data_IF_139020470734
#
_entry.id   IF_139020470734
#
_cell.length_a   1.000
_cell.length_b   1.000
_cell.length_c   1.000
_cell.angle_alpha   90.00
_cell.angle_beta   90.00
_cell.angle_gamma   90.00
#
_symmetry.space_group_name_H-M   'P 1'
#
loop_
_entity.id
_entity.type
_entity.pdbx_description
1 polymer ?
#
# COMPACT_ATOMS: atom_id res chain seq x y z
N UNK A 1 -6.32 30.66 -23.99
CA UNK A 1 -6.02 28.49 -23.84
C UNK A 1 -4.71 28.20 -23.10
N UNK A 2 -5.66 28.05 -21.34
CA UNK A 2 -4.73 27.57 -20.71
C UNK A 2 -3.83 26.32 -20.92
N UNK A 3 -3.05 25.85 -20.39
CA UNK A 3 -2.38 24.80 -20.55
C UNK A 3 -2.82 24.09 -20.01
N UNK A 4 -3.19 22.36 -20.55
CA UNK A 4 -3.71 21.77 -20.31
C UNK A 4 -2.56 20.91 -18.96
N UNK A 5 -3.06 20.55 -18.02
CA UNK A 5 -2.37 20.14 -16.33
C UNK A 5 -1.38 18.85 -16.62
N UNK A 6 -0.42 18.86 -17.01
CA UNK A 6 1.07 18.12 -16.76
C UNK A 6 1.26 17.46 -15.63
N UNK A 7 0.55 17.36 -14.62
CA UNK A 7 -0.06 16.33 -13.72
C UNK A 7 -0.28 15.70 -14.43
N UNK A 8 0.51 14.61 -15.35
CA UNK A 8 -0.20 13.53 -16.27
C UNK A 8 -0.27 12.10 -15.21
N UNK A 9 -1.71 11.97 -15.40
CA UNK A 9 -1.83 10.72 -14.39
C UNK A 9 -1.06 9.76 -13.81
N UNK A 10 -0.22 9.46 -13.31
CA UNK A 10 0.96 8.71 -12.48
C UNK A 10 -0.04 8.10 -11.42
N UNK A 11 0.18 6.90 -11.55
CA UNK A 11 -0.36 5.90 -10.54
C UNK A 11 0.68 4.66 -9.53
N UNK A 12 0.35 4.96 -8.60
CA UNK A 12 1.41 3.61 -7.09
C UNK A 12 0.21 2.97 -6.89
N UNK A 13 -0.06 1.74 -7.06
CA UNK A 13 0.08 0.50 -6.62
C UNK A 13 0.84 -0.28 -5.30
N UNK A 14 0.06 0.26 -4.14
CA UNK A 14 0.64 -0.43 -3.17
C UNK A 14 0.22 -1.83 -2.55
N UNK A 15 1.42 -2.41 -2.77
CA UNK A 15 0.54 -4.39 -3.30
C UNK A 15 1.99 -5.16 -2.54
N UNK A 16 1.24 -5.97 -1.97
CA UNK A 16 2.09 -7.15 -0.91
C UNK A 16 1.12 -8.81 -1.39
N UNK A 17 1.99 -9.68 -2.09
CA UNK A 17 1.44 -10.44 -1.94
C UNK A 17 0.49 -11.38 -1.30
N UNK A 18 -0.85 -11.64 -1.83
CA UNK A 18 -1.71 -12.91 -1.43
C UNK A 18 -2.68 -13.03 -2.27
N UNK A 19 -3.23 -14.37 -2.80
CA UNK A 19 -4.68 -14.69 -3.56
C UNK A 19 -5.31 -13.39 -4.46
N UNK A 20 -6.04 -13.15 -3.35
CA UNK A 20 -6.85 -11.91 -3.22
C UNK A 20 -6.31 -10.59 -3.73
N UNK A 21 -4.90 -10.42 -3.28
CA UNK A 21 -4.43 -8.68 -3.61
C UNK A 21 -3.78 -9.09 -5.45
N UNK A 22 -3.44 -10.67 -5.42
CA UNK A 22 -2.90 -10.31 -6.91
C UNK A 22 -4.10 -10.63 -7.66
N UNK A 23 -5.22 -10.74 -7.35
CA UNK A 23 -6.47 -10.60 -8.34
C UNK A 23 -6.67 -8.98 -8.25
N UNK A 24 -6.48 -8.35 -6.97
CA UNK A 24 -6.93 -7.21 -7.32
C UNK A 24 -6.39 -6.26 -7.93
N UNK A 25 -4.77 -6.64 -8.18
CA UNK A 25 -2.76 -5.71 -8.79
C UNK A 25 -3.91 -6.25 -10.47
N UNK A 26 -4.33 -7.31 -10.73
CA UNK A 26 -4.36 -7.56 -12.09
C UNK A 26 -5.92 -6.85 -12.62
N UNK A 27 -6.87 -6.76 -11.61
CA UNK A 27 -8.08 -5.62 -12.13
C UNK A 27 -7.55 -4.23 -12.35
N UNK A 28 -7.13 -3.88 -11.13
CA UNK A 28 -6.69 -2.40 -10.82
C UNK A 28 -5.84 -2.11 -12.45
N UNK A 29 -4.74 -3.04 -12.61
CA UNK A 29 -3.92 -2.61 -13.92
C UNK A 29 -4.72 -2.35 -15.19
N UNK A 30 -5.81 -3.69 -15.19
CA UNK A 30 -6.87 -3.49 -16.38
C UNK A 30 -7.79 -2.38 -16.65
N UNK A 31 -8.17 -1.59 -15.68
CA UNK A 31 -9.15 -0.68 -14.88
C UNK A 31 -8.23 0.79 -15.30
N UNK A 32 -7.17 0.94 -15.03
CA UNK A 32 -6.00 2.08 -15.83
C UNK A 32 -5.38 2.04 -16.75
N UNK A 33 -5.05 0.58 -17.41
CA UNK A 33 -3.69 0.64 -18.82
C UNK A 33 -3.86 1.89 -19.18
N UNK A 34 -5.60 2.38 -19.63
CA UNK A 34 -5.42 3.18 -20.73
C UNK A 34 -5.90 4.84 -20.15
N UNK A 35 -5.54 4.68 -19.08
CA UNK A 35 -6.00 5.90 -18.48
C UNK A 35 -4.73 6.82 -17.77
N UNK A 36 -3.67 5.52 -16.93
CA UNK A 36 -2.47 6.10 -16.63
C UNK A 36 -1.23 6.61 -17.65
N UNK A 37 -0.77 7.67 -17.29
CA UNK A 37 0.84 7.53 -18.34
C UNK A 37 1.74 6.72 -18.02
N UNK A 38 1.45 6.49 -16.53
CA UNK A 38 2.51 5.00 -15.43
C UNK A 38 1.46 4.15 -14.64
N UNK A 39 1.99 3.20 -14.60
CA UNK A 39 1.48 2.64 -13.41
C UNK A 39 3.15 2.00 -12.64
N UNK A 40 2.90 1.92 -11.15
CA UNK A 40 4.33 1.78 -10.56
C UNK A 40 3.47 1.10 -9.07
N UNK A 41 4.15 -0.08 -9.53
CA UNK A 41 4.23 -0.89 -7.71
C UNK A 41 5.17 -0.66 -6.78
N UNK A 42 4.40 -0.55 -6.18
CA UNK A 42 5.67 -0.37 -4.45
C UNK A 42 4.90 -1.36 -3.57
N UNK A 43 6.07 -2.15 -3.03
CA UNK A 43 5.91 -3.18 -1.89
C UNK A 43 7.06 -2.44 -0.95
N UNK A 44 6.22 -2.87 0.70
CA UNK A 44 6.86 -2.67 1.68
C UNK A 44 7.83 -3.79 2.35
N UNK A 45 9.30 -4.09 1.91
CA UNK A 45 9.71 -4.84 3.23
C UNK A 45 9.54 -4.63 4.69
N UNK A 46 8.94 -5.31 5.51
CA UNK A 46 9.35 -4.89 6.77
C UNK A 46 8.77 -6.16 7.53
N UNK A 47 9.39 -5.84 8.67
CA UNK A 47 9.37 -6.95 9.84
C UNK A 47 8.20 -7.26 10.35
N UNK A 48 6.86 -6.73 9.99
CA UNK A 48 5.49 -6.65 10.02
C UNK A 48 4.89 -8.09 9.47
N UNK A 49 5.38 -8.59 8.25
CA UNK A 49 4.82 -9.42 7.20
C UNK A 49 5.97 -10.96 7.36
N UNK A 50 5.87 -11.79 7.14
CA UNK A 50 6.53 -13.17 6.95
C UNK A 50 7.19 -13.09 5.68
N UNK A 51 8.74 -13.13 6.16
CA UNK A 51 9.74 -12.87 4.53
C UNK A 51 9.55 -13.33 3.75
N UNK A 52 8.73 -14.81 3.13
CA UNK A 52 7.92 -15.34 2.64
C UNK A 52 7.37 -14.52 1.54
N UNK A 53 6.87 -14.05 1.96
CA UNK A 53 5.48 -13.25 1.21
C UNK A 53 6.22 -11.87 0.66
N UNK A 54 7.46 -11.24 1.08
CA UNK A 54 7.82 -10.54 0.09
C UNK A 54 9.01 -11.01 -1.41
N UNK A 55 8.98 -12.23 -0.77
CA UNK A 55 9.15 -12.85 -2.25
C UNK A 55 8.46 -13.75 -3.08
N UNK A 56 7.12 -13.74 -2.73
CA UNK A 56 6.65 -14.06 -3.53
C UNK A 56 5.80 -12.74 -4.05
N UNK A 57 5.78 -11.96 -3.46
CA UNK A 57 5.64 -10.02 -3.67
C UNK A 57 6.45 -10.01 -5.48
N UNK A 58 7.61 -9.85 -5.51
CA UNK A 58 8.66 -10.04 -6.27
C UNK A 58 8.42 -10.94 -7.29
N UNK A 59 8.50 -12.27 -7.12
CA UNK A 59 8.31 -13.10 -8.09
C UNK A 59 6.80 -13.10 -9.25
N UNK A 60 5.58 -12.54 -8.43
CA UNK A 60 4.34 -12.09 -8.79
C UNK A 60 4.65 -10.74 -9.73
N UNK A 61 5.69 -9.99 -9.67
CA UNK A 61 5.36 -8.54 -9.96
C UNK A 61 6.64 -8.69 -11.16
N UNK A 62 7.50 -9.83 -11.34
CA UNK A 62 8.41 -10.30 -12.14
C UNK A 62 7.76 -11.00 -13.16
N UNK A 63 6.83 -11.93 -12.86
CA UNK A 63 6.07 -12.87 -13.99
C UNK A 63 5.26 -12.12 -15.18
N UNK A 64 4.13 -10.84 -14.33
CA UNK A 64 3.66 -9.94 -14.73
C UNK A 64 4.18 -8.52 -15.53
N UNK A 65 6.03 -8.77 -15.15
CA UNK A 65 6.65 -7.41 -16.04
C UNK A 65 6.31 -6.24 -15.56
N UNK A 66 5.74 -5.93 -14.52
CA UNK A 66 5.43 -4.50 -13.90
C UNK A 66 7.24 -3.90 -13.55
N UNK A 67 7.23 -2.26 -13.65
CA UNK A 67 8.10 -1.37 -12.96
C UNK A 67 7.89 -1.97 -11.23
N UNK A 68 8.64 -1.78 -10.24
CA UNK A 68 8.40 -1.69 -9.61
C UNK A 68 8.88 -1.68 -8.33
N UNK A 69 9.08 -0.74 -7.18
CA UNK A 69 10.14 -0.63 -5.66
C UNK A 69 9.80 -1.48 -4.45
N UNK A 70 10.56 -1.93 -3.89
CA UNK A 70 10.95 -2.22 -2.53
C UNK A 70 11.12 -1.01 -1.41
N UNK A 71 10.37 -0.58 -0.72
CA UNK A 71 10.94 -0.06 0.60
C UNK A 71 11.06 -0.59 1.62
N UNK A 72 12.04 -0.54 2.32
CA UNK A 72 12.72 -1.01 3.44
C UNK A 72 12.02 -0.46 4.37
N UNK A 73 11.00 -0.84 5.40
CA UNK A 73 10.72 -0.13 6.79
C UNK A 73 10.56 -0.66 7.78
N UNK A 74 10.83 -0.32 8.92
CA UNK A 74 10.95 -1.25 10.38
C UNK A 74 10.11 -0.15 11.25
N UNK A 75 8.88 0.09 10.52
CA UNK A 75 7.92 0.30 11.67
C UNK A 75 7.86 0.10 12.81
N UNK A 76 7.86 -1.64 13.59
CA UNK A 76 8.04 -2.04 14.96
C UNK A 76 8.59 -1.06 15.80
N UNK A 77 9.85 -0.13 15.19
CA UNK A 77 10.77 0.45 16.18
C UNK A 77 10.33 2.20 16.47
N UNK A 78 9.04 2.14 15.66
CA UNK A 78 8.45 3.44 16.10
C UNK A 78 7.80 3.39 17.10
N UNK A 79 7.95 4.36 18.29
CA UNK A 79 7.44 4.25 19.33
C UNK A 79 5.83 4.54 18.96
N UNK A 80 5.40 5.14 18.48
CA UNK A 80 3.79 5.21 18.03
C UNK A 80 3.60 3.39 17.92
N UNK A 81 4.17 2.42 17.63
CA UNK A 81 4.04 0.97 17.05
C UNK A 81 3.53 0.79 18.50
N UNK A 82 4.72 0.82 19.27
CA UNK A 82 5.07 0.32 20.66
C UNK A 82 3.72 0.61 21.72
N UNK A 83 3.63 1.73 21.52
CA UNK A 83 2.69 2.27 22.38
C UNK A 83 1.06 2.16 22.31
N UNK A 84 0.89 2.54 21.05
CA UNK A 84 -0.67 2.97 20.50
C UNK A 84 -1.46 1.56 20.02
N UNK A 85 -1.44 0.14 20.93
CA UNK A 85 -2.03 -0.81 20.84
C UNK A 85 -3.23 -0.50 20.17
N UNK A 86 -4.02 0.62 20.27
CA UNK A 86 -5.44 0.47 19.54
C UNK A 86 -5.87 0.76 17.92
N UNK A 87 -4.40 1.68 17.64
CA UNK A 87 -4.09 2.53 16.54
C UNK A 87 -2.66 2.56 15.77
N UNK A 88 -2.19 0.90 15.93
CA UNK A 88 -1.10 0.83 15.45
C UNK A 88 -1.14 0.40 14.12
N UNK A 89 -2.48 0.33 13.45
CA UNK A 89 -3.27 -0.23 11.98
C UNK A 89 -3.19 1.13 11.26
N UNK A 90 -3.56 2.40 12.07
CA UNK A 90 -3.37 4.09 11.69
C UNK A 90 -2.28 4.22 10.93
N UNK A 91 -1.20 4.14 12.01
CA UNK A 91 0.01 4.38 12.55
C UNK A 91 1.08 3.91 11.25
N UNK A 92 0.38 2.88 11.00
CA UNK A 92 1.81 1.78 10.04
C UNK A 92 0.96 2.40 8.41
N UNK A 93 -0.41 2.95 8.41
CA UNK A 93 -0.34 3.30 7.31
C UNK A 93 -0.33 4.72 7.45
N UNK A 94 -0.27 5.36 7.83
CA UNK A 94 0.25 6.76 8.04
C UNK A 94 1.32 6.80 7.92
N UNK A 95 2.08 6.69 8.16
CA UNK A 95 3.74 6.46 8.06
C UNK A 95 3.88 6.09 6.25
N UNK A 96 3.40 5.06 6.20
CA UNK A 96 3.89 4.63 4.69
C UNK A 96 2.94 5.78 3.12
N UNK A 97 2.20 6.15 3.69
CA UNK A 97 1.34 7.03 3.43
C UNK A 97 1.88 8.79 3.03
N UNK A 98 2.36 9.05 4.12
CA UNK A 98 3.33 9.80 4.29
C UNK A 98 4.55 9.99 3.82
N UNK A 99 5.17 8.53 3.45
CA UNK A 99 6.77 8.17 2.91
C UNK A 99 6.05 8.38 1.38
N UNK A 100 5.36 7.52 0.95
CA UNK A 100 4.82 8.17 -0.72
C UNK A 100 4.88 9.32 -1.27
N UNK A 101 3.83 10.20 -0.59
CA UNK A 101 3.37 11.16 -0.46
C UNK A 101 5.00 12.43 -0.42
N UNK A 102 5.92 12.19 0.18
CA UNK A 102 6.93 13.05 0.24
C UNK A 102 7.64 12.77 -0.84
N UNK A 103 7.39 11.36 -1.46
CA UNK A 103 8.76 11.01 -2.47
C UNK A 103 8.07 11.14 -3.70
N UNK A 104 6.91 10.81 -3.89
CA UNK A 104 5.98 11.72 -5.44
C UNK A 104 5.25 12.29 -5.44
N UNK A 105 5.20 13.05 -4.45
CA UNK A 105 4.05 14.57 -4.15
C UNK A 105 2.95 14.48 -4.06
N UNK A 106 1.94 15.33 -3.34
CA UNK A 106 0.51 15.26 -2.97
C UNK A 106 0.04 14.89 -3.89
N UNK A 107 0.01 15.26 -5.53
CA UNK A 107 -1.02 14.89 -6.34
C UNK A 107 -1.09 13.51 -7.18
N UNK A 108 -0.29 12.31 -6.92
CA UNK A 108 -0.04 11.45 -7.19
C UNK A 108 -1.09 10.40 -6.63
N UNK A 109 -2.21 10.05 -7.65
CA UNK A 109 -2.76 8.72 -7.31
C UNK A 109 -2.52 7.71 -7.01
N UNK A 110 -2.86 6.72 -5.39
CA UNK A 110 -2.33 5.92 -4.91
C UNK A 110 -3.40 5.13 -4.68
N UNK A 111 -3.53 3.84 -5.07
CA UNK A 111 -4.30 2.62 -4.73
C UNK A 111 -3.43 1.66 -3.94
N UNK A 112 -4.53 1.40 -2.81
CA UNK A 112 -3.61 0.67 -1.65
C UNK A 112 -4.44 -0.69 -1.81
N UNK A 113 -3.55 -2.05 -1.91
CA UNK A 113 -4.47 -3.04 -2.18
C UNK A 113 -4.32 -4.14 -0.65
N UNK A 114 -3.01 -3.62 0.22
CA UNK A 114 -2.74 -4.04 1.27
C UNK A 114 -3.80 -3.42 2.47
N UNK A 115 -5.07 -4.49 2.53
CA UNK A 115 -6.14 -4.01 3.46
C UNK A 115 -5.82 -5.69 4.94
N UNK A 116 -5.65 -5.11 5.67
CA UNK A 116 -5.40 -6.29 6.26
C UNK A 116 -6.51 -7.31 6.62
N UNK A 117 -6.08 -8.59 7.00
CA UNK A 117 -6.91 -9.83 6.97
C UNK A 117 -8.39 -9.37 7.90
N UNK A 118 -8.09 -8.63 9.07
CA UNK A 118 -8.96 -8.73 9.74
C UNK A 118 -9.66 -7.25 10.17
N UNK A 119 -10.92 -6.87 10.13
CA UNK A 119 -11.27 -5.52 9.59
C UNK A 119 -10.86 -4.38 10.59
N UNK A 120 -10.31 -3.03 10.34
CA UNK A 120 -9.96 -2.20 10.91
C UNK A 120 -10.42 -0.61 10.51
N UNK A 121 -11.35 -0.01 11.64
CA UNK A 121 -11.91 1.11 10.81
C UNK A 121 -10.26 2.26 10.95
N UNK A 122 -9.63 2.30 11.90
CA UNK A 122 -8.43 3.11 11.48
C UNK A 122 -7.75 3.17 10.29
N UNK A 123 -7.46 1.63 9.24
CA UNK A 123 -6.87 2.05 8.05
C UNK A 123 -7.83 2.71 7.10
N UNK A 124 -9.25 2.74 6.86
CA UNK A 124 -9.93 3.37 6.27
C UNK A 124 -9.82 4.95 6.56
N UNK A 125 -9.73 5.47 7.89
CA UNK A 125 -9.45 6.55 8.14
C UNK A 125 -8.10 7.25 8.19
N UNK A 126 -6.77 6.30 8.01
CA UNK A 126 -5.33 6.60 7.73
C UNK A 126 -5.73 7.16 6.09
N UNK A 127 -6.27 6.33 5.31
CA UNK A 127 -6.46 6.44 3.84
C UNK A 127 -7.19 7.64 3.45
N UNK A 128 -8.08 7.89 4.16
CA UNK A 128 -9.25 8.89 3.94
C UNK A 128 -8.70 10.37 4.16
N UNK A 129 -7.97 10.25 5.01
CA UNK A 129 -6.79 11.34 5.45
C UNK A 129 -5.99 12.11 4.42
N UNK A 130 -5.15 10.71 4.18
CA UNK A 130 -4.09 10.66 2.91
C UNK A 130 -4.49 11.20 1.61
N UNK A 131 -5.77 11.34 1.62
CA UNK A 131 -6.42 10.67 -0.16
C UNK A 131 -6.10 9.72 -1.11
N UNK A 132 -5.84 8.31 -0.29
CA UNK A 132 -5.61 7.05 -1.05
C UNK A 132 -6.94 6.28 -0.88
N UNK A 133 -6.77 5.46 -2.44
CA UNK A 133 -7.89 4.78 -2.77
C UNK A 133 -7.59 3.63 -2.33
N UNK A 134 -8.14 3.15 -1.20
CA UNK A 134 -7.97 1.30 -0.33
C UNK A 134 -8.89 0.49 -0.96
N UNK A 135 -8.50 -0.44 -1.43
CA UNK A 135 -9.41 -1.62 -1.87
C UNK A 135 -9.36 -2.83 -0.83
N UNK A 136 -10.56 -3.21 -0.44
CA UNK A 136 -10.33 -4.05 0.79
C UNK A 136 -9.39 -5.69 -0.25
N UNK A 137 -8.31 -5.74 0.36
CA UNK A 137 -7.72 -6.43 -0.36
C UNK A 137 -7.54 -7.54 1.04
N UNK A 138 -6.31 -8.50 1.26
CA UNK A 138 -5.86 -9.37 2.52
C UNK A 138 -4.57 -9.29 2.77
N UNK A 139 -4.15 -8.44 3.42
CA UNK A 139 -3.13 -8.56 4.17
C UNK A 139 -2.39 -9.21 5.88
N UNK A 140 -2.11 -10.39 5.77
CA UNK A 140 -1.48 -10.54 7.12
C UNK A 140 -0.31 -10.08 7.13
N UNK A 141 -0.45 -9.28 8.98
CA UNK A 141 0.31 -8.74 9.78
C UNK A 141 0.14 -9.56 10.86
N UNK A 142 1.39 -9.75 11.65
CA UNK A 142 1.35 -10.12 12.98
C UNK A 142 0.44 -9.58 13.87
N UNK A 143 0.88 -8.67 14.24
CA UNK A 143 0.26 -7.59 14.93
C UNK A 143 -1.28 -6.76 14.70
N UNK A 144 -1.58 -7.40 13.94
CA UNK A 144 -3.33 -6.70 13.52
C UNK A 144 -4.11 -6.95 14.62
N UNK A 145 -4.11 -8.34 15.06
CA UNK A 145 -4.87 -9.22 15.81
C UNK A 145 -4.62 -9.22 17.39
N UNK A 146 -3.49 -8.46 17.88
CA UNK A 146 -3.16 -8.18 19.14
C UNK A 146 -4.74 -7.24 20.19
N UNK A 147 -5.52 -6.91 19.21
CA UNK A 147 -6.98 -6.38 19.82
C UNK A 147 -7.50 -6.77 21.00
N UNK A 148 -7.32 -8.30 21.17
CA UNK A 148 -7.85 -9.32 22.15
C UNK A 148 -7.02 -9.16 23.72
N UNK A 149 -6.94 -7.68 23.67
CA UNK A 149 -7.13 -7.96 25.41
C UNK A 149 -7.82 -6.67 25.94
#
# INVERSE_FOLDING_TARGET
MVQENIFEKNILIVYHYSPKNYSLLLNTIQRYKNKAKKILVISFDTPLHERKNIVETINSLREIKLDHIIFELNEINSPFFILLKRSKCYYCKSIRYSLLRRIFGEKIEIIDLEYPSEKHEDVFKAARENNIILLEGDTVCKYCSLRKV
#
